data_IF_493910887041
#
_entry.id   IF_493910887041
#
_cell.length_a   1.000
_cell.length_b   1.000
_cell.length_c   1.000
_cell.angle_alpha   90.00
_cell.angle_beta   90.00
_cell.angle_gamma   90.00
#
_symmetry.space_group_name_H-M   'P 1'
#
loop_
_entity.id
_entity.type
_entity.pdbx_description
1 polymer ?
#
# COMPACT_ATOMS: atom_id res chain seq x y z
N UNK A 1 -32.85 -15.96 -12.23
CA UNK A 1 -31.83 -16.31 -11.07
C UNK A 1 -30.96 -16.73 -11.77
N UNK A 2 -30.38 -17.42 -12.90
CA UNK A 2 -29.16 -17.37 -13.21
C UNK A 2 -28.10 -16.31 -13.60
N UNK A 3 -29.02 -15.55 -14.21
CA UNK A 3 -28.08 -14.10 -14.30
C UNK A 3 -27.48 -13.65 -13.51
N UNK A 4 -28.33 -13.69 -11.83
CA UNK A 4 -28.23 -12.91 -10.76
C UNK A 4 -27.13 -14.07 -10.62
N UNK A 5 -27.28 -15.11 -10.40
CA UNK A 5 -25.98 -15.85 -9.70
C UNK A 5 -23.90 -15.65 -10.73
N UNK A 6 -25.01 -15.67 -12.26
CA UNK A 6 -23.41 -15.26 -13.09
C UNK A 6 -22.95 -14.17 -12.55
N UNK A 7 -23.75 -12.77 -12.16
CA UNK A 7 -23.62 -11.40 -11.87
C UNK A 7 -22.42 -11.94 -10.57
N UNK A 8 -22.92 -12.84 -9.43
CA UNK A 8 -22.28 -12.78 -7.98
C UNK A 8 -21.11 -13.74 -8.27
N UNK A 9 -20.97 -13.97 -9.23
CA UNK A 9 -20.04 -15.32 -9.26
C UNK A 9 -18.73 -14.19 -10.06
N UNK A 10 -18.92 -13.73 -11.47
CA UNK A 10 -17.91 -12.88 -11.22
C UNK A 10 -17.73 -11.49 -10.99
N UNK A 11 -18.58 -11.15 -10.02
CA UNK A 11 -18.11 -10.16 -9.36
C UNK A 11 -17.40 -10.61 -8.02
N UNK A 12 -17.24 -11.85 -7.51
CA UNK A 12 -16.75 -12.33 -6.42
C UNK A 12 -15.74 -12.08 -5.99
N UNK A 13 -15.08 -11.73 -4.85
CA UNK A 13 -13.08 -11.44 -4.99
C UNK A 13 -12.37 -12.81 -5.44
N UNK A 14 -12.74 -13.74 -5.95
CA UNK A 14 -12.03 -14.88 -6.68
C UNK A 14 -11.84 -14.30 -8.01
N UNK A 15 -12.57 -12.91 -8.79
CA UNK A 15 -11.78 -12.04 -10.17
C UNK A 15 -11.02 -10.97 -9.68
N UNK A 16 -10.61 -10.83 -8.20
CA UNK A 16 -10.12 -9.48 -8.06
C UNK A 16 -8.46 -10.30 -7.30
N UNK A 17 -7.13 -9.38 -7.76
CA UNK A 17 -6.49 -10.29 -6.86
C UNK A 17 -5.76 -10.46 -5.86
N UNK A 18 -6.94 -10.81 -5.12
CA UNK A 18 -7.17 -10.40 -3.38
C UNK A 18 -6.57 -11.97 -3.22
N UNK A 19 -5.78 -12.03 -2.13
CA UNK A 19 -5.22 -13.05 -1.82
C UNK A 19 -3.62 -13.71 -2.74
N UNK A 20 -3.53 -12.70 -4.30
CA UNK A 20 -2.62 -12.77 -4.63
C UNK A 20 -1.20 -12.13 -3.86
N UNK A 21 -0.34 -13.71 -3.90
CA UNK A 21 1.17 -13.69 -3.20
C UNK A 21 2.02 -14.41 -3.41
N UNK A 22 3.16 -13.24 -4.51
CA UNK A 22 3.98 -14.27 -5.30
C UNK A 22 5.10 -14.40 -4.99
N UNK A 23 5.78 -15.23 -5.06
CA UNK A 23 7.06 -15.91 -4.35
C UNK A 23 8.03 -14.77 -5.14
N UNK A 24 8.92 -14.08 -3.64
CA UNK A 24 9.74 -12.72 -4.48
C UNK A 24 10.97 -13.46 -4.33
N UNK A 25 12.12 -12.30 -5.09
CA UNK A 25 13.61 -12.81 -5.50
C UNK A 25 14.12 -13.06 -4.04
N UNK A 26 13.23 -12.36 -2.87
CA UNK A 26 14.19 -12.62 -1.52
C UNK A 26 12.60 -12.67 -0.59
N UNK A 27 12.99 -13.57 0.44
CA UNK A 27 12.35 -13.52 1.68
C UNK A 27 11.83 -11.92 2.68
N UNK A 28 11.15 -11.02 2.17
CA UNK A 28 11.65 -9.76 2.60
C UNK A 28 10.07 -9.84 3.82
N UNK A 29 10.98 -9.83 4.70
CA UNK A 29 9.44 -9.39 5.79
C UNK A 29 8.76 -8.39 6.47
N UNK A 30 7.79 -8.01 6.28
CA UNK A 30 7.70 -6.46 6.34
C UNK A 30 7.39 -6.84 7.94
N UNK A 31 6.29 -8.06 8.48
CA UNK A 31 6.45 -8.10 9.70
C UNK A 31 7.49 -7.97 10.89
N UNK A 32 9.17 -8.85 10.22
CA UNK A 32 9.94 -8.17 11.07
C UNK A 32 10.42 -6.77 11.16
N UNK A 33 10.71 -6.66 9.49
CA UNK A 33 11.36 -4.37 9.75
C UNK A 33 10.14 -4.07 10.16
N UNK A 34 9.10 -3.76 10.26
CA UNK A 34 8.17 -2.59 10.66
C UNK A 34 7.27 -3.48 11.84
N UNK A 35 6.81 -4.26 12.09
CA UNK A 35 6.18 -5.00 12.93
C UNK A 35 6.87 -5.00 14.43
N UNK A 36 8.01 -5.62 14.32
CA UNK A 36 9.05 -6.39 15.63
C UNK A 36 10.26 -4.97 15.43
N UNK A 37 10.69 -4.84 14.34
CA UNK A 37 12.06 -3.54 14.84
C UNK A 37 11.33 -1.81 14.69
N UNK A 38 10.04 -1.93 14.42
CA UNK A 38 9.59 -0.34 14.33
C UNK A 38 10.52 0.42 12.94
N UNK A 39 10.15 0.17 11.95
CA UNK A 39 10.88 1.25 11.12
C UNK A 39 9.69 1.41 10.64
N UNK A 40 9.55 2.95 10.56
CA UNK A 40 8.38 3.53 9.66
C UNK A 40 8.53 3.02 7.78
N UNK A 41 7.58 2.57 7.57
CA UNK A 41 7.30 3.15 5.97
C UNK A 41 8.14 4.01 4.90
N UNK A 42 8.21 5.00 5.24
CA UNK A 42 8.93 6.37 4.65
C UNK A 42 10.58 6.09 4.27
N UNK A 43 11.02 4.91 5.35
CA UNK A 43 12.31 4.30 5.33
C UNK A 43 12.72 4.07 3.93
N UNK A 44 11.95 3.03 3.76
CA UNK A 44 11.83 2.63 2.47
C UNK A 44 10.85 3.35 1.18
N UNK A 45 9.99 3.54 1.35
CA UNK A 45 9.11 4.21 0.26
C UNK A 45 9.16 5.38 0.40
N UNK A 46 10.38 6.34 0.53
CA UNK A 46 10.61 7.34 0.73
C UNK A 46 10.03 8.54 0.13
N UNK A 47 9.22 8.03 -1.39
CA UNK A 47 8.55 8.68 -2.28
C UNK A 47 7.17 9.20 -2.26
N UNK A 48 6.15 8.24 -1.41
CA UNK A 48 5.20 8.41 -1.01
C UNK A 48 4.04 9.13 -1.01
N UNK A 49 5.12 10.19 -0.07
CA UNK A 49 4.28 11.94 0.46
C UNK A 49 4.08 12.71 -0.54
N UNK A 50 5.08 12.57 -1.86
CA UNK A 50 5.46 13.53 -2.56
C UNK A 50 5.07 12.80 -4.21
N UNK A 51 5.12 11.67 -4.53
CA UNK A 51 5.16 11.70 -5.76
C UNK A 51 3.95 10.65 -6.10
N UNK A 52 3.25 10.15 -6.99
CA UNK A 52 2.64 9.85 -7.09
C UNK A 52 2.57 7.80 -7.19
N UNK A 53 3.65 7.57 -7.11
CA UNK A 53 4.49 5.99 -7.18
C UNK A 53 4.84 6.21 -5.94
N UNK A 54 4.79 5.25 -4.89
CA UNK A 54 5.56 4.61 -3.55
C UNK A 54 6.48 3.86 -4.18
N UNK A 55 7.89 4.46 -4.30
CA UNK A 55 9.00 3.70 -4.67
C UNK A 55 8.99 2.64 -4.08
N UNK A 56 10.02 1.18 -4.48
CA UNK A 56 10.24 -0.09 -3.91
C UNK A 56 11.91 0.45 -3.72
N UNK A 57 12.00 0.45 -2.60
CA UNK A 57 13.84 0.85 -1.97
C UNK A 57 14.67 0.28 -3.35
N UNK A 58 15.95 1.21 -3.58
CA UNK A 58 16.77 0.46 -4.12
C UNK A 58 17.54 -0.42 -3.10
N UNK A 59 18.03 -1.20 -3.90
CA UNK A 59 19.35 -2.31 -3.13
C UNK A 59 19.92 -1.58 -1.81
N UNK A 60 20.34 -0.19 -2.01
CA UNK A 60 21.34 0.48 -1.13
C UNK A 60 20.00 0.57 -0.05
N UNK A 61 19.58 0.98 0.03
CA UNK A 61 18.49 1.39 1.21
C UNK A 61 18.71 -0.22 1.88
N UNK A 62 18.62 -1.45 2.14
CA UNK A 62 18.84 -2.79 1.90
C UNK A 62 20.20 -2.71 3.25
N UNK A 63 21.22 -2.02 1.84
CA UNK A 63 22.58 -2.64 2.61
C UNK A 63 22.89 -1.22 3.80
N UNK A 64 22.55 -0.35 3.95
CA UNK A 64 22.52 0.53 5.36
C UNK A 64 22.68 0.17 6.19
N UNK A 65 21.85 -1.08 6.46
CA UNK A 65 22.14 -2.24 8.08
C UNK A 65 22.74 -3.50 7.53
N UNK A 66 22.42 -4.24 6.17
CA UNK A 66 22.97 -5.48 5.74
C UNK A 66 24.28 -5.66 5.39
N UNK A 67 24.78 -4.39 5.15
CA UNK A 67 26.41 -4.74 5.67
C UNK A 67 27.22 -5.06 6.65
N UNK A 68 26.00 -5.00 7.49
CA UNK A 68 26.57 -5.56 8.97
C UNK A 68 25.74 -6.73 9.10
N UNK A 69 24.34 -6.24 9.81
CA UNK A 69 23.71 -7.27 10.70
C UNK A 69 22.92 -8.26 9.52
N UNK A 70 23.09 -9.40 9.65
CA UNK A 70 23.20 -10.79 8.88
C UNK A 70 23.88 -11.18 7.87
N UNK A 71 24.35 -9.95 7.61
CA UNK A 71 25.64 -9.88 6.47
C UNK A 71 25.81 -11.36 5.18
N UNK A 72 26.24 -12.22 6.08
CA UNK A 72 26.35 -13.73 5.81
C UNK A 72 25.77 -14.30 5.21
N UNK A 73 24.39 -13.99 5.62
CA UNK A 73 22.85 -14.60 5.66
C UNK A 73 22.60 -15.16 3.94
N UNK A 74 22.70 -16.46 3.73
CA UNK A 74 22.24 -16.93 2.32
C UNK A 74 20.96 -16.31 1.40
N UNK A 75 19.84 -15.96 2.55
CA UNK A 75 18.64 -15.44 2.32
C UNK A 75 18.88 -13.62 1.43
N UNK A 76 20.07 -13.14 2.18
CA UNK A 76 20.29 -12.32 1.29
C UNK A 76 21.38 -11.80 -0.01
N UNK A 77 21.78 -13.05 -0.23
CA UNK A 77 22.91 -13.07 -1.64
C UNK A 77 22.21 -12.29 -3.00
N UNK A 78 20.90 -12.76 -2.96
CA UNK A 78 20.76 -11.72 -4.15
C UNK A 78 20.57 -10.15 -4.25
N UNK A 79 20.29 -9.48 -2.61
CA UNK A 79 20.95 -7.88 -2.21
C UNK A 79 22.09 -7.88 -2.54
N UNK A 80 23.00 -9.11 -1.59
CA UNK A 80 24.64 -8.72 -2.35
C UNK A 80 25.24 -8.64 -3.63
N UNK A 81 24.45 -9.64 -4.59
CA UNK A 81 24.87 -9.48 -6.30
C UNK A 81 24.42 -8.27 -6.42
N UNK A 82 22.83 -7.82 -6.27
CA UNK A 82 22.37 -6.42 -6.76
C UNK A 82 23.35 -5.46 -6.54
N UNK A 83 23.69 -5.43 -5.16
CA UNK A 83 24.81 -4.23 -4.52
C UNK A 83 26.34 -4.58 -5.53
N UNK A 84 26.42 -5.54 -5.30
CA UNK A 84 28.08 -5.57 -6.53
C UNK A 84 27.76 -6.03 -7.83
N UNK A 85 26.77 -6.08 -8.49
CA UNK A 85 27.17 -6.33 -9.58
C UNK A 85 26.21 -4.59 -10.04
N UNK A 86 25.37 -3.50 -9.57
CA UNK A 86 24.77 -2.68 -9.57
C UNK A 86 23.43 -2.63 -10.86
N UNK A 87 23.19 -4.35 -10.52
CA UNK A 87 21.57 -4.57 -11.19
C UNK A 87 20.89 -4.46 -10.14
N UNK A 88 19.37 -3.73 -10.55
CA UNK A 88 18.44 -3.83 -9.56
C UNK A 88 17.97 -4.79 -9.58
N UNK A 89 17.27 -5.23 -8.36
CA UNK A 89 16.13 -6.12 -8.00
C UNK A 89 15.24 -6.25 -8.95
N UNK A 90 14.86 -7.67 -9.02
CA UNK A 90 13.50 -7.38 -10.16
C UNK A 90 12.53 -7.98 -9.23
N UNK A 91 11.71 -7.08 -8.59
CA UNK A 91 11.02 -7.93 -7.63
C UNK A 91 9.20 -7.98 -7.78
N UNK A 92 8.95 -8.68 -7.83
CA UNK A 92 7.26 -9.31 -8.32
C UNK A 92 6.26 -8.12 -7.87
N UNK A 93 5.90 -7.06 -8.62
CA UNK A 93 4.22 -6.22 -8.08
C UNK A 93 3.49 -7.06 -7.55
N UNK A 94 2.99 -6.67 -6.25
CA UNK A 94 1.18 -7.47 -5.72
C UNK A 94 0.62 -6.36 -6.14
N UNK A 95 0.27 -5.29 -6.04
CA UNK A 95 -1.07 -4.41 -6.11
C UNK A 95 -0.38 -4.02 -7.27
N UNK A 96 -1.07 -3.68 -8.67
CA UNK A 96 -0.79 -3.59 -9.78
C UNK A 96 -2.39 -3.51 -10.45
N UNK A 97 -2.46 -2.02 -10.58
CA UNK A 97 -3.40 -1.37 -11.47
C UNK A 97 -3.35 -1.44 -12.96
N UNK A 98 -4.70 -1.68 -13.53
CA UNK A 98 -4.02 -1.14 -15.01
C UNK A 98 -3.70 -0.31 -15.33
N UNK A 99 -2.65 0.24 -16.71
CA UNK A 99 -1.93 1.32 -17.23
C UNK A 99 -2.90 2.60 -17.16
N UNK A 100 -4.24 2.35 -17.81
CA UNK A 100 -5.15 3.04 -18.26
C UNK A 100 -5.81 4.06 -16.52
N UNK A 101 -5.24 3.26 -15.77
CA UNK A 101 -6.27 4.11 -14.15
C UNK A 101 -5.03 4.27 -13.89
N UNK A 102 -4.68 5.80 -13.32
CA UNK A 102 -3.85 6.24 -13.00
C UNK A 102 -4.12 6.54 -11.31
N UNK A 103 -3.43 5.91 -10.57
CA UNK A 103 -2.98 6.48 -8.93
C UNK A 103 -1.83 7.20 -8.54
N UNK A 104 -2.44 7.96 -7.99
CA UNK A 104 -1.07 9.01 -7.20
C UNK A 104 -1.30 8.64 -5.48
N UNK A 105 -0.15 8.32 -5.03
CA UNK A 105 -0.20 7.77 -3.37
C UNK A 105 -0.06 9.15 -2.60
N UNK A 106 0.71 10.37 -2.93
CA UNK A 106 0.92 11.80 -2.80
C UNK A 106 -0.58 12.17 -2.35
N UNK A 107 -1.63 12.76 -3.12
CA UNK A 107 -3.08 12.61 -3.30
C UNK A 107 -3.58 11.98 -1.88
N UNK A 108 -3.40 10.87 -1.95
CA UNK A 108 -3.87 9.85 -1.02
C UNK A 108 -3.83 10.15 0.72
N UNK A 109 -2.20 10.18 0.53
CA UNK A 109 -1.50 10.33 2.09
C UNK A 109 -1.71 11.63 2.75
N UNK A 110 -1.56 12.49 1.68
CA UNK A 110 -1.68 14.23 2.23
C UNK A 110 -3.57 14.58 2.24
N UNK A 111 -4.15 13.34 1.62
CA UNK A 111 -5.23 13.29 1.70
C UNK A 111 -5.70 13.12 3.68
N UNK A 112 -4.83 12.47 3.77
CA UNK A 112 -5.10 11.26 5.57
C UNK A 112 -5.49 10.37 5.14
N UNK A 113 -5.24 9.59 4.20
CA UNK A 113 -5.45 8.47 4.10
C UNK A 113 -4.35 7.51 4.31
N UNK A 114 -4.46 6.27 5.41
CA UNK A 114 -3.63 5.64 5.84
C UNK A 114 -3.01 4.23 4.76
N UNK A 115 -2.14 3.73 5.24
CA UNK A 115 -1.71 2.86 4.50
C UNK A 115 -2.63 1.23 4.34
N UNK A 116 -3.14 1.44 5.79
CA UNK A 116 -3.65 -0.13 6.35
C UNK A 116 -4.97 -0.01 5.16
N UNK A 117 -5.56 0.86 5.11
CA UNK A 117 -7.05 0.97 4.23
C UNK A 117 -7.06 0.44 3.03
N UNK A 118 -5.98 0.61 2.37
CA UNK A 118 -5.52 0.43 0.98
C UNK A 118 -4.66 -1.08 1.43
N UNK A 119 -3.57 -1.49 1.86
CA UNK A 119 -2.81 -2.24 1.80
C UNK A 119 -2.87 -3.17 2.64
N UNK A 120 -3.76 -3.32 3.97
CA UNK A 120 -3.79 -3.98 4.82
C UNK A 120 -3.14 -3.88 6.03
N UNK A 121 -2.93 -4.63 7.12
CA UNK A 121 -1.71 -5.00 7.86
C UNK A 121 -0.19 -5.53 7.70
N UNK A 122 0.08 -5.21 6.72
CA UNK A 122 1.36 -4.89 6.09
C UNK A 122 2.53 -4.96 7.68
N UNK A 123 2.67 -4.41 8.30
CA UNK A 123 3.35 -4.52 9.79
C UNK A 123 2.99 -6.44 10.02
N UNK A 124 1.95 -7.00 9.74
CA UNK A 124 2.12 -8.18 10.24
C UNK A 124 2.36 -9.38 8.98
N UNK A 125 2.73 -8.59 7.70
CA UNK A 125 2.91 -9.85 6.93
C UNK A 125 4.56 -9.80 6.49
N UNK A 126 4.37 -11.01 6.74
CA UNK A 126 5.91 -11.91 6.82
C UNK A 126 5.95 -11.99 4.80
N UNK A 127 5.25 -12.07 4.14
CA UNK A 127 4.83 -11.79 2.20
C UNK A 127 3.78 -11.00 2.14
N UNK A 128 4.03 -9.80 1.30
CA UNK A 128 3.27 -9.33 0.90
C UNK A 128 2.02 -9.78 0.33
N UNK A 129 0.67 -9.59 0.60
CA UNK A 129 -0.27 -10.11 0.22
C UNK A 129 -1.38 -8.94 -0.33
N UNK A 130 -2.30 -9.29 -1.46
CA UNK A 130 -3.25 -8.36 -1.92
C UNK A 130 -4.43 -8.17 -0.89
N UNK A 131 -4.98 -7.78 -0.09
CA UNK A 131 -5.53 -7.42 1.10
C UNK A 131 -7.01 -7.05 0.60
N UNK A 132 -6.91 -6.13 -0.41
CA UNK A 132 -8.16 -5.20 -1.08
C UNK A 132 -8.02 -5.57 -2.22
N UNK A 133 -9.56 -5.46 -3.17
CA UNK A 133 -10.04 -5.60 -4.63
C UNK A 133 -9.29 -4.90 -5.29
N UNK A 134 -9.32 -3.52 -4.60
CA UNK A 134 -8.52 -2.65 -5.68
C UNK A 134 -9.41 -1.96 -6.70
N UNK A 135 -10.60 -2.50 -6.93
CA UNK A 135 -11.48 -2.51 -8.22
C UNK A 135 -11.95 -0.84 -8.03
N UNK A 136 -12.85 -0.52 -9.66
CA UNK A 136 -12.86 0.60 -9.46
C UNK A 136 -14.13 1.06 -8.59
N UNK A 137 -15.10 0.30 -8.54
CA UNK A 137 -16.41 0.45 -7.41
C UNK A 137 -15.48 0.85 -6.17
N UNK A 138 -14.49 -0.03 -5.70
CA UNK A 138 -14.18 -0.10 -4.25
C UNK A 138 -13.50 1.53 -3.62
N UNK A 139 -12.77 1.72 -4.93
CA UNK A 139 -11.79 3.10 -4.97
C UNK A 139 -12.97 4.72 -4.85
N UNK A 140 -14.44 4.18 -5.93
CA UNK A 140 -15.54 4.57 -5.94
C UNK A 140 -16.27 5.28 -4.61
N UNK A 141 -16.54 4.05 -4.03
CA UNK A 141 -17.10 3.69 -2.49
C UNK A 141 -16.60 4.79 -1.69
N UNK A 142 -14.86 4.87 -1.81
CA UNK A 142 -14.31 5.77 -0.92
C UNK A 142 -13.79 6.95 -1.20
N UNK A 143 -14.45 7.12 -2.60
CA UNK A 143 -14.31 8.73 -2.88
C UNK A 143 -16.06 9.49 -2.59
N UNK A 144 -16.32 8.44 -2.56
CA UNK A 144 -18.17 9.20 -2.26
C UNK A 144 -18.41 9.23 -1.08
N UNK A 145 -17.67 8.37 -0.22
CA UNK A 145 -17.46 8.98 1.47
C UNK A 145 -16.28 8.48 1.77
N UNK A 146 -15.06 9.10 1.80
CA UNK A 146 -13.93 9.24 2.44
C UNK A 146 -14.06 9.06 3.83
N UNK A 147 -14.69 10.24 5.04
CA UNK A 147 -14.99 10.17 6.40
C UNK A 147 -14.48 9.04 7.15
N UNK A 148 -14.95 7.75 6.81
CA UNK A 148 -14.57 6.51 7.95
C UNK A 148 -12.95 6.12 7.57
N UNK A 149 -12.16 6.72 6.39
CA UNK A 149 -11.12 6.27 6.48
C UNK A 149 -10.16 7.25 6.94
N UNK A 150 -10.42 8.45 6.87
CA UNK A 150 -10.13 9.51 7.30
C UNK A 150 -9.03 9.84 8.49
N UNK A 151 -7.62 10.19 8.69
CA UNK A 151 -7.09 10.21 10.09
C UNK A 151 -6.16 11.50 10.00
N UNK A 152 -5.56 11.56 11.28
CA UNK A 152 -4.43 12.70 11.08
C UNK A 152 -3.51 12.21 10.59
N UNK A 153 -2.68 13.35 10.16
CA UNK A 153 -1.07 13.32 9.78
C UNK A 153 0.04 12.10 9.92
N UNK A 154 0.02 12.35 11.17
CA UNK A 154 0.48 11.38 12.44
C UNK A 154 0.45 10.24 12.16
N UNK A 155 -0.65 9.84 11.93
CA UNK A 155 -1.23 8.51 12.12
C UNK A 155 -1.39 7.81 10.56
N UNK A 156 -0.79 8.27 9.69
CA UNK A 156 -1.26 7.93 8.23
C UNK A 156 -0.35 6.30 8.48
N UNK A 157 0.79 6.24 8.82
CA UNK A 157 1.78 5.01 8.91
C UNK A 157 1.50 4.22 10.12
N UNK A 158 0.54 4.57 11.00
CA UNK A 158 0.29 3.93 12.00
C UNK A 158 -0.81 3.10 12.01
N UNK A 159 0.19 1.64 11.60
CA UNK A 159 -0.92 0.19 10.95
C UNK A 159 -1.86 -0.31 11.98
N UNK A 160 -1.87 -0.24 13.07
CA UNK A 160 -2.57 -0.14 14.37
C UNK A 160 -3.68 0.89 14.52
N UNK A 161 -3.59 1.66 14.07
CA UNK A 161 -4.47 3.07 13.98
C UNK A 161 -6.29 2.77 13.59
N UNK A 162 -6.66 2.28 15.03
CA UNK A 162 -8.52 2.44 14.78
C UNK A 162 -9.20 4.03 14.77
N UNK A 163 -10.19 4.47 13.69
CA UNK A 163 -10.72 4.98 14.13
C UNK A 163 -11.29 5.62 15.69
N UNK A 164 -11.52 6.53 16.33
CA UNK A 164 -12.78 6.30 17.50
C UNK A 164 -14.05 6.15 16.87
N UNK A 165 -14.82 5.87 17.91
CA UNK A 165 -16.09 5.62 17.79
C UNK A 165 -17.08 6.61 16.94
N UNK A 166 -16.76 7.45 16.58
CA UNK A 166 -17.53 8.66 15.94
C UNK A 166 -16.26 8.96 14.27
N UNK A 167 -16.46 8.45 13.54
CA UNK A 167 -14.93 8.96 12.55
C UNK A 167 -15.80 9.76 11.53
N UNK A 168 -17.33 10.12 11.44
CA UNK A 168 -17.84 11.56 10.75
C UNK A 168 -17.10 12.52 11.56
N UNK A 169 -17.13 12.70 12.98
CA UNK A 169 -16.92 14.07 13.55
C UNK A 169 -15.50 14.24 13.55
N UNK A 170 -14.54 13.44 13.21
CA UNK A 170 -13.50 13.10 13.24
C UNK A 170 -13.13 13.57 12.10
N UNK A 171 -13.80 13.06 11.05
CA UNK A 171 -13.57 13.49 9.75
C UNK A 171 -13.94 15.08 9.45
N UNK A 172 -15.06 15.72 10.09
CA UNK A 172 -15.61 16.78 10.20
C UNK A 172 -14.24 17.74 11.02
N UNK A 173 -13.67 17.40 11.68
CA UNK A 173 -13.05 18.08 12.04
C UNK A 173 -11.35 17.90 11.31
N UNK A 174 -11.07 17.16 10.46
CA UNK A 174 -10.11 17.35 9.19
C UNK A 174 -10.19 17.80 8.45
N UNK A 175 -11.48 18.52 7.73
CA UNK A 175 -12.36 18.75 6.96
C UNK A 175 -12.15 19.97 7.10
N UNK A 176 -12.34 20.80 8.73
CA UNK A 176 -11.80 22.26 9.07
C UNK A 176 -10.55 22.77 8.96
N UNK A 177 -9.53 21.85 8.91
CA UNK A 177 -8.24 22.23 8.55
C UNK A 177 -7.69 22.02 7.00
N UNK A 178 -8.38 20.88 6.92
CA UNK A 178 -8.30 20.73 4.81
C UNK A 178 -9.14 19.72 4.54
N UNK A 179 -10.27 20.55 3.59
CA UNK A 179 -11.25 19.82 2.89
C UNK A 179 -10.96 18.98 2.01
N UNK A 180 -10.93 17.71 1.66
CA UNK A 180 -11.15 16.71 0.68
C UNK A 180 -12.34 16.31 -0.18
N UNK A 181 -11.82 16.55 -1.56
CA UNK A 181 -12.72 16.67 -2.70
C UNK A 181 -12.46 15.28 -3.71
N UNK A 182 -13.00 14.08 -3.66
CA UNK A 182 -12.03 12.99 -4.33
C UNK A 182 -12.75 13.14 -5.87
N UNK A 183 -12.57 12.89 -6.75
CA UNK A 183 -13.01 13.04 -8.18
C UNK A 183 -13.64 11.78 -7.87
N UNK A 184 -15.16 11.89 -8.87
CA UNK A 184 -15.98 10.71 -9.00
C UNK A 184 -15.90 10.91 -10.58
N UNK A 185 -15.77 11.18 -11.11
CA UNK A 185 -16.02 11.35 -12.55
C UNK A 185 -14.81 10.34 -13.48
N UNK A 186 -15.05 10.13 -14.72
CA UNK A 186 -13.44 9.54 -15.34
C UNK A 186 -12.69 10.11 -15.41
N UNK A 187 -12.20 11.62 -15.17
CA UNK A 187 -10.84 11.97 -15.65
C UNK A 187 -9.96 12.12 -14.63
N UNK A 188 -10.64 12.08 -13.12
CA UNK A 188 -9.78 11.79 -11.89
C UNK A 188 -8.57 10.68 -12.40
N UNK A 189 -9.46 9.62 -12.57
CA UNK A 189 -8.53 8.29 -12.52
C UNK A 189 -7.80 8.13 -14.43
N UNK A 190 -9.07 7.78 -15.25
CA UNK A 190 -8.64 7.83 -16.57
C UNK A 190 -7.93 9.02 -17.41
N UNK A 191 -6.46 9.32 -17.95
CA UNK A 191 -6.19 10.15 -18.29
C UNK A 191 -4.71 10.15 -19.41
#
# INVERSE_FOLDING_TARGET
MLAIAGVWYYFSPWYTDVGYRPVQPVPYSHKLHVGELGLDCRYCHASVEISPVANVPPTQTCMNCHQTVKRDSELLAPIRDSAQSGRSMRWIRVHNLPDFAYFAHNAHVTAGIGCVTCHGRIDEMETVTQMMPLSMSWCLDCHRDPSPYRRPASEITNMRWTPPRDATVLAAQLDRERQVNPPTDCSGCHR
#
